data_IF_262562527894
#
_entry.id   IF_262562527894
#
_cell.length_a   1.000
_cell.length_b   1.000
_cell.length_c   1.000
_cell.angle_alpha   90.00
_cell.angle_beta   90.00
_cell.angle_gamma   90.00
#
_symmetry.space_group_name_H-M   'P 1'
#
loop_
_entity.id
_entity.type
_entity.pdbx_description
1 polymer ?
#
# COMPACT_ATOMS: atom_id res chain seq x y z
N UNK A 1 -11.30 7.29 -15.31
CA UNK A 1 -11.29 7.73 -14.06
C UNK A 1 -11.37 6.28 -12.86
N UNK A 2 -10.69 5.50 -12.79
CA UNK A 2 -10.68 4.46 -12.46
C UNK A 2 -11.61 4.44 -11.09
N UNK A 3 -12.46 4.02 -11.25
CA UNK A 3 -13.41 4.22 -10.12
C UNK A 3 -13.08 3.36 -8.81
N UNK A 4 -13.02 2.21 -9.54
CA UNK A 4 -12.32 0.81 -7.95
C UNK A 4 -10.78 2.02 -7.32
N UNK A 5 -10.17 2.72 -8.42
CA UNK A 5 -8.46 3.35 -7.87
C UNK A 5 -9.09 4.51 -6.84
N UNK A 6 -10.22 4.84 -7.23
CA UNK A 6 -10.81 6.07 -6.35
C UNK A 6 -11.41 5.65 -5.35
N UNK A 7 -11.84 4.47 -5.09
CA UNK A 7 -12.43 3.92 -3.86
C UNK A 7 -11.55 4.08 -3.13
N UNK A 8 -10.33 3.25 -3.79
CA UNK A 8 -9.05 2.37 -2.51
C UNK A 8 -8.97 3.26 -2.17
N UNK A 9 -8.30 4.36 -2.64
CA UNK A 9 -7.05 5.55 -2.08
C UNK A 9 -7.62 6.39 -1.51
N UNK A 10 -9.11 6.24 -1.00
CA UNK A 10 -9.83 7.44 -0.28
C UNK A 10 -10.55 6.49 1.42
N UNK A 11 -9.85 4.99 1.48
CA UNK A 11 -10.01 3.57 2.11
C UNK A 11 -8.97 4.42 3.68
N UNK A 12 -9.56 4.39 4.67
CA UNK A 12 -9.35 4.99 6.03
C UNK A 12 -7.86 4.45 5.99
N UNK A 13 -7.93 3.02 6.18
CA UNK A 13 -6.32 1.90 6.23
C UNK A 13 -5.55 2.44 5.32
N UNK A 14 -5.47 2.87 3.63
CA UNK A 14 -4.98 3.42 2.52
C UNK A 14 -4.38 4.72 3.35
N UNK A 15 -5.18 5.83 3.46
CA UNK A 15 -4.98 7.11 4.00
C UNK A 15 -4.00 7.13 5.20
N UNK A 16 -4.48 6.10 5.88
CA UNK A 16 -3.49 6.29 7.56
C UNK A 16 -2.32 5.82 6.97
N UNK A 17 -1.92 4.87 6.39
CA UNK A 17 -0.56 4.06 6.11
C UNK A 17 -0.07 5.49 4.85
N UNK A 18 -0.55 5.90 3.95
CA UNK A 18 -0.18 6.76 3.12
C UNK A 18 0.63 8.07 3.95
N UNK A 19 -0.58 8.76 4.87
CA UNK A 19 -0.11 9.98 6.00
C UNK A 19 1.35 9.21 6.58
N UNK A 20 1.35 7.80 7.49
CA UNK A 20 2.56 7.57 8.05
C UNK A 20 3.90 6.95 7.08
N UNK A 21 3.68 7.17 5.76
CA UNK A 21 4.88 7.22 4.55
C UNK A 21 5.32 8.80 4.56
N UNK A 22 4.30 9.67 4.76
CA UNK A 22 4.45 11.11 4.29
C UNK A 22 4.20 11.00 2.81
N UNK A 23 3.44 10.10 1.72
CA UNK A 23 2.95 10.22 1.11
C UNK A 23 1.58 10.34 0.38
N UNK A 24 0.48 10.94 1.01
CA UNK A 24 -0.85 11.31 1.40
C UNK A 24 -0.88 12.13 0.67
N UNK A 25 0.04 13.13 0.25
CA UNK A 25 -0.47 14.64 -0.58
C UNK A 25 0.09 13.33 -2.36
N UNK A 26 0.93 13.00 -2.47
CA UNK A 26 1.07 11.93 -3.80
C UNK A 26 0.01 10.91 -3.92
N UNK A 27 -0.90 10.58 -2.99
CA UNK A 27 -1.36 9.64 -2.94
C UNK A 27 -3.02 10.24 -3.74
N UNK A 28 -3.44 11.27 -3.17
CA UNK A 28 -4.24 12.07 -3.04
C UNK A 28 -4.12 12.89 -5.18
N UNK A 29 -3.70 13.06 -5.22
CA UNK A 29 -3.21 13.50 -6.42
C UNK A 29 -2.91 12.80 -7.57
N UNK A 30 -2.66 10.94 -7.06
CA UNK A 30 -3.10 10.18 -7.94
C UNK A 30 -4.35 9.53 -8.78
N UNK A 31 -4.51 9.72 -10.07
CA UNK A 31 -5.33 9.42 -10.67
C UNK A 31 -5.86 7.93 -11.11
N UNK A 32 -4.75 7.43 -10.57
CA UNK A 32 -5.35 5.99 -11.38
C UNK A 32 -3.86 5.22 -10.79
N UNK A 33 -3.95 3.25 -11.01
CA UNK A 33 -2.87 2.76 -10.78
C UNK A 33 -1.62 2.94 -11.18
N UNK A 34 -1.45 3.53 -12.60
CA UNK A 34 -0.66 3.86 -13.15
C UNK A 34 0.50 4.78 -12.76
N UNK A 35 -0.41 6.25 -12.91
CA UNK A 35 0.07 7.20 -11.93
C UNK A 35 0.51 7.43 -10.50
N UNK A 36 -0.39 6.26 -9.71
CA UNK A 36 0.02 5.77 -8.19
C UNK A 36 1.21 5.19 -8.35
N UNK A 37 1.92 4.30 -9.39
CA UNK A 37 2.45 3.31 -9.26
C UNK A 37 4.01 4.29 -10.02
N UNK A 38 3.66 5.68 -10.73
CA UNK A 38 4.93 6.33 -11.43
C UNK A 38 4.99 7.19 -10.13
N UNK A 39 4.31 7.65 -9.10
CA UNK A 39 4.71 8.94 -8.11
C UNK A 39 5.36 7.72 -7.06
N UNK A 40 4.73 6.74 -6.81
CA UNK A 40 5.58 6.28 -5.75
C UNK A 40 7.04 5.74 -6.47
N UNK A 41 7.12 5.61 -7.62
CA UNK A 41 8.28 4.94 -8.13
C UNK A 41 9.57 6.36 -7.65
N UNK A 42 8.80 7.57 -8.11
CA UNK A 42 9.51 8.84 -8.40
C UNK A 42 10.08 9.36 -6.72
N UNK A 43 9.01 9.03 -6.00
CA UNK A 43 9.27 9.26 -4.58
C UNK A 43 9.86 8.47 -3.80
N UNK A 44 10.53 7.45 -4.24
CA UNK A 44 11.41 6.23 -4.36
C UNK A 44 12.73 6.80 -4.88
N UNK A 45 13.20 7.29 -5.76
CA UNK A 45 14.05 7.88 -6.60
C UNK A 45 15.69 7.38 -5.62
N UNK A 46 15.27 7.95 -4.91
CA UNK A 46 16.97 7.62 -3.80
C UNK A 46 16.90 6.47 -2.90
N UNK A 47 16.09 5.24 -2.75
CA UNK A 47 15.50 4.37 -2.12
C UNK A 47 15.32 4.51 -0.88
N UNK A 48 14.58 6.09 -0.55
CA UNK A 48 14.22 6.49 0.78
C UNK A 48 13.12 6.26 1.21
N UNK A 49 12.26 6.03 0.42
CA UNK A 49 10.36 5.52 0.29
C UNK A 49 10.67 4.09 0.67
N UNK A 50 11.34 3.65 0.32
CA UNK A 50 11.32 1.83 0.84
C UNK A 50 12.15 1.68 2.18
N UNK A 51 12.90 2.52 2.58
CA UNK A 51 13.95 2.42 4.14
C UNK A 51 12.43 2.90 4.95
N UNK A 52 12.18 4.06 4.65
CA UNK A 52 11.04 4.16 5.46
C UNK A 52 9.78 3.52 5.67
N UNK A 53 9.16 2.68 4.47
CA UNK A 53 8.44 1.63 4.58
C UNK A 53 8.97 0.48 5.41
N UNK A 54 10.02 0.44 5.19
CA UNK A 54 10.55 -1.08 6.09
C UNK A 54 10.49 -0.89 7.94
N UNK A 55 11.25 0.46 8.23
CA UNK A 55 11.14 0.94 9.25
C UNK A 55 9.82 0.98 9.96
N UNK A 56 8.51 1.70 8.77
CA UNK A 56 7.39 1.81 9.27
C UNK A 56 6.81 0.24 9.76
N UNK A 57 6.76 -0.83 8.69
CA UNK A 57 6.32 -1.99 8.88
C UNK A 57 7.07 -2.62 10.44
N UNK A 58 8.05 -2.66 11.14
CA UNK A 58 8.19 -3.11 12.19
C UNK A 58 7.32 -2.44 13.46
N UNK A 59 7.23 -1.45 13.06
CA UNK A 59 6.17 -0.85 14.23
C UNK A 59 4.84 -0.88 14.20
N UNK A 60 4.12 -1.06 12.86
CA UNK A 60 2.88 -1.14 12.72
C UNK A 60 1.89 -2.23 13.60
N UNK A 61 0.98 -2.41 13.39
CA UNK A 61 -0.01 -3.84 14.04
C UNK A 61 0.24 -4.55 12.65
N UNK A 62 -0.48 -5.80 12.71
CA UNK A 62 -0.73 -6.99 12.39
C UNK A 62 -1.79 -6.47 10.80
N UNK A 63 -2.37 -5.65 11.28
CA UNK A 63 -3.56 -5.59 9.96
C UNK A 63 -2.65 -4.27 9.00
N UNK A 64 -2.60 -3.64 9.73
CA UNK A 64 -1.72 -2.21 9.20
C UNK A 64 -0.66 -2.84 8.21
N UNK A 65 0.14 -3.90 8.57
CA UNK A 65 1.28 -4.47 7.96
C UNK A 65 1.33 -5.14 6.22
N UNK A 66 -0.30 -5.57 6.29
CA UNK A 66 -1.09 -6.16 5.25
C UNK A 66 -1.58 -5.25 4.51
N UNK A 67 -2.06 -4.02 4.76
CA UNK A 67 -2.23 -2.61 4.25
C UNK A 67 -0.78 -2.26 3.39
N UNK A 68 0.20 -2.39 3.76
CA UNK A 68 1.39 -1.38 3.42
C UNK A 68 2.08 -2.78 2.63
N UNK A 69 1.93 -4.07 3.34
CA UNK A 69 2.43 -4.88 1.69
C UNK A 69 1.74 -4.75 0.46
N UNK A 70 0.11 -4.55 0.45
CA UNK A 70 -0.78 -4.29 -0.26
C UNK A 70 -0.18 -3.50 -1.01
N UNK A 71 -0.32 -1.78 -0.79
CA UNK A 71 0.53 -0.71 -1.21
C UNK A 71 1.86 -0.70 -2.28
N UNK A 72 2.32 -1.61 -0.96
CA UNK A 72 3.86 -1.67 -2.01
C UNK A 72 3.83 -2.76 -3.31
N UNK A 73 2.99 -3.73 -3.53
CA UNK A 73 2.18 -5.01 -4.46
C UNK A 73 1.66 -3.92 -5.66
N UNK A 74 0.91 -2.95 -5.30
CA UNK A 74 0.30 -2.40 -6.35
C UNK A 74 1.07 -1.17 -7.15
N UNK A 75 2.04 -0.92 -5.90
CA UNK A 75 2.96 0.37 -7.01
C UNK A 75 4.74 -0.43 -7.63
N UNK A 76 4.11 -1.95 -7.95
CA UNK A 76 5.54 -2.65 -8.18
C UNK A 76 6.73 -2.60 -7.40
N UNK A 77 6.79 -2.85 -6.04
CA UNK A 77 7.39 -3.33 -5.32
C UNK A 77 6.74 -5.14 -4.94
N UNK A 78 6.39 -6.04 -5.34
CA UNK A 78 6.16 -7.13 -5.12
C UNK A 78 6.66 -7.88 -4.31
N UNK A 79 8.26 -7.75 -5.10
CA UNK A 79 9.54 -8.46 -4.39
C UNK A 79 9.74 -7.61 -2.86
N UNK A 80 9.37 -6.53 -2.33
CA UNK A 80 9.52 -5.70 -1.20
C UNK A 80 8.67 -6.41 -0.01
N UNK A 81 6.95 -6.19 -1.03
CA UNK A 81 5.88 -6.42 0.04
C UNK A 81 6.10 -8.28 0.28
N UNK A 82 6.65 -8.72 -0.93
CA UNK A 82 6.90 -10.49 0.22
C UNK A 82 7.86 -10.09 0.90
N UNK A 83 8.94 -10.10 0.49
CA UNK A 83 10.37 -9.63 1.90
C UNK A 83 9.63 -9.09 3.10
N UNK A 84 8.94 -8.33 3.36
CA UNK A 84 8.14 -7.71 4.44
C UNK A 84 7.26 -8.71 4.66
N UNK A 85 6.54 -9.26 4.21
CA UNK A 85 5.72 -10.29 4.55
C UNK A 85 6.22 -11.43 5.36
N UNK A 86 7.34 -11.54 5.17
CA UNK A 86 7.72 -13.24 5.41
C UNK A 86 7.08 -14.21 5.03
N UNK A 87 7.11 -14.32 3.43
CA UNK A 87 6.22 -15.22 3.04
C UNK A 87 4.91 -15.77 3.65
N UNK A 88 3.79 -14.95 4.34
CA UNK A 88 2.86 -15.10 5.42
C UNK A 88 1.49 -14.11 4.89
N UNK A 89 2.04 -13.51 3.61
CA UNK A 89 1.09 -12.68 3.21
C UNK A 89 -0.70 -12.86 3.55
N UNK A 90 -0.86 -14.29 2.74
CA UNK A 90 -1.87 -14.64 2.51
C UNK A 90 -2.44 -15.24 4.11
N UNK A 91 -2.05 -15.70 4.97
CA UNK A 91 -2.45 -16.04 6.35
C UNK A 91 -2.80 -15.32 6.68
N UNK A 92 -2.02 -14.03 6.90
CA UNK A 92 -2.87 -12.89 7.70
C UNK A 92 -3.79 -12.02 7.16
N UNK A 93 -4.10 -11.80 5.69
CA UNK A 93 -5.23 -11.84 4.93
C UNK A 93 -6.28 -12.36 5.35
N UNK A 94 -6.52 -13.74 5.82
CA UNK A 94 -7.54 -13.97 6.24
C UNK A 94 -8.40 -13.97 8.01
N UNK A 95 -7.85 -12.85 8.19
CA UNK A 95 -7.56 -12.12 9.53
C UNK A 95 -8.37 -10.93 10.16
N UNK A 96 -8.65 -10.49 8.37
CA UNK A 96 -8.77 -8.76 7.88
C UNK A 96 -10.04 -8.49 7.33
N UNK A 97 -10.91 -7.84 8.36
CA UNK A 97 -12.38 -7.80 7.95
C UNK A 97 -12.49 -6.04 7.34
N UNK A 98 -13.70 -6.00 6.65
CA UNK A 98 -14.12 -4.49 6.65
C UNK A 98 -13.36 -3.84 5.47
N UNK A 99 -13.07 -2.63 5.97
CA UNK A 99 -12.58 -1.37 4.89
C UNK A 99 -10.91 -2.31 5.08
N UNK A 100 -10.35 -2.85 5.67
CA UNK A 100 -9.02 -2.81 5.72
C UNK A 100 -8.83 -4.07 4.48
N UNK A 101 -9.87 -4.97 4.18
CA UNK A 101 -9.70 -6.09 3.40
C UNK A 101 -10.50 -5.30 1.65
N UNK A 102 -11.10 -4.83 2.26
CA UNK A 102 -11.60 -4.22 0.61
C UNK A 102 -10.08 -3.49 0.31
N UNK A 103 -9.40 -2.87 1.31
CA UNK A 103 -8.35 -1.97 0.58
C UNK A 103 -7.29 -3.08 -0.33
N UNK A 104 -6.82 -3.82 1.05
CA UNK A 104 -5.71 -5.33 -0.07
C UNK A 104 -6.13 -5.71 -1.27
N UNK A 105 -8.06 -6.04 -1.35
CA UNK A 105 -8.32 -6.96 -2.04
C UNK A 105 -8.66 -5.84 -3.47
N UNK A 106 -8.78 -4.86 -3.40
CA UNK A 106 -8.52 -3.64 -4.70
C UNK A 106 -7.18 -3.15 -5.13
N UNK A 107 -6.14 -3.12 -4.07
CA UNK A 107 -4.68 -3.18 -4.17
C UNK A 107 -3.90 -4.43 -5.11
N UNK A 108 -4.86 -5.63 -5.10
CA UNK A 108 -4.43 -6.93 -5.68
C UNK A 108 -4.63 -6.94 -6.94
N UNK A 109 -5.62 -6.50 -7.06
CA UNK A 109 -6.19 -7.06 -8.25
C UNK A 109 -6.37 -5.64 -9.63
N UNK A 110 -5.52 -4.52 -8.94
CA UNK A 110 -5.75 -3.40 -9.48
C UNK A 110 -6.48 -3.01 -10.31
N UNK A 111 -7.74 -3.61 -10.12
CA UNK A 111 -9.23 -3.71 -10.32
C UNK A 111 -9.52 -1.98 -9.89
#
# INVERSE_FOLDING_TARGET
MDTSFETWKRLWPVTNIAEALDFDVALDESQSWDDYTTRFMDANSDGQMIKVARELFADLATEDRSILAAMLYAADFSKIADELSEQMTWWRLSRIGGDNALAVALAIVRQ
#
